data_IF_916786911623
#
_entry.id   IF_916786911623
#
_cell.length_a   1.000
_cell.length_b   1.000
_cell.length_c   1.000
_cell.angle_alpha   90.00
_cell.angle_beta   90.00
_cell.angle_gamma   90.00
#
_symmetry.space_group_name_H-M   'P 1'
#
loop_
_entity.id
_entity.type
_entity.pdbx_description
1 polymer ?
2 non-polymer ?
3 non-polymer ?
4 non-polymer ?
5 non-polymer ?
6 water ?
#
# COMPACT_ATOMS: atom_id res chain seq x y z
N UNK A 36 12.55 1.63 14.90
CA UNK A 36 12.11 0.38 15.60
C UNK A 36 10.59 0.32 15.74
N UNK A 37 9.99 1.49 15.97
CA UNK A 37 8.55 1.62 16.19
C UNK A 37 7.75 1.06 15.03
N UNK A 38 8.03 1.55 13.83
CA UNK A 38 7.33 1.10 12.63
C UNK A 38 7.52 -0.42 12.42
N UNK A 39 8.70 -0.96 12.73
CA UNK A 39 8.96 -2.40 12.57
C UNK A 39 8.11 -3.24 13.51
N UNK A 40 8.03 -2.83 14.76
CA UNK A 40 7.18 -3.52 15.72
C UNK A 40 5.71 -3.48 15.28
N UNK A 41 5.29 -2.32 14.80
CA UNK A 41 3.92 -2.09 14.37
C UNK A 41 3.59 -2.96 13.17
N UNK A 42 4.48 -2.99 12.19
CA UNK A 42 4.33 -3.85 11.03
C UNK A 42 4.28 -5.32 11.43
N UNK A 43 5.11 -5.73 12.40
CA UNK A 43 5.09 -7.12 12.85
C UNK A 43 3.80 -7.49 13.54
N UNK A 44 3.22 -6.55 14.29
CA UNK A 44 1.98 -6.82 15.02
C UNK A 44 0.74 -6.67 14.13
N UNK A 45 0.91 -6.20 12.89
CA UNK A 45 -0.17 -6.21 11.89
C UNK A 45 -0.32 -7.65 11.38
N UNK A 46 -1.27 -8.38 11.97
CA UNK A 46 -1.45 -9.81 11.68
C UNK A 46 -1.90 -10.08 10.26
N UNK A 47 -2.76 -9.21 9.73
CA UNK A 47 -3.22 -9.36 8.34
C UNK A 47 -2.02 -9.27 7.39
N UNK A 48 -1.21 -8.23 7.56
CA UNK A 48 0.00 -8.10 6.78
C UNK A 48 0.90 -9.32 6.92
N UNK A 49 1.30 -9.61 8.16
CA UNK A 49 2.40 -10.53 8.36
C UNK A 49 1.99 -11.98 8.16
N UNK A 50 0.78 -12.34 8.60
CA UNK A 50 0.27 -13.70 8.37
C UNK A 50 -0.01 -13.98 6.88
N UNK A 51 -0.40 -12.95 6.13
CA UNK A 51 -0.59 -13.09 4.68
C UNK A 51 0.71 -13.48 4.01
N UNK A 52 1.81 -12.82 4.37
CA UNK A 52 3.10 -13.16 3.77
C UNK A 52 3.52 -14.55 4.23
N UNK A 53 3.36 -14.80 5.53
CA UNK A 53 3.69 -16.11 6.09
C UNK A 53 2.93 -17.23 5.40
N UNK A 54 1.62 -17.06 5.29
CA UNK A 54 0.78 -18.06 4.63
C UNK A 54 1.17 -18.28 3.19
N UNK A 55 1.41 -17.20 2.45
CA UNK A 55 1.86 -17.36 1.06
C UNK A 55 3.11 -18.22 1.00
N UNK A 56 4.10 -17.91 1.83
CA UNK A 56 5.39 -18.57 1.75
C UNK A 56 5.26 -20.02 2.22
N UNK A 57 4.68 -20.22 3.39
CA UNK A 57 4.56 -21.55 3.98
C UNK A 57 3.60 -22.48 3.23
N UNK A 58 2.57 -21.95 2.58
CA UNK A 58 1.60 -22.79 1.89
C UNK A 58 1.94 -22.96 0.40
N UNK A 59 3.01 -22.33 -0.05
CA UNK A 59 3.51 -22.52 -1.42
C UNK A 59 5.02 -22.73 -1.40
N UNK A 60 5.49 -23.73 -0.65
CA UNK A 60 6.94 -23.95 -0.49
C UNK A 60 7.66 -24.33 -1.80
N UNK A 61 6.94 -24.86 -2.77
CA UNK A 61 7.49 -25.10 -4.10
C UNK A 61 8.10 -23.84 -4.75
N UNK A 62 7.61 -22.65 -4.41
CA UNK A 62 8.12 -21.41 -4.98
C UNK A 62 9.52 -21.09 -4.42
N UNK A 63 9.81 -21.61 -3.24
CA UNK A 63 11.03 -21.27 -2.52
C UNK A 63 12.04 -22.42 -2.42
N UNK A 64 11.59 -23.67 -2.52
CA UNK A 64 12.49 -24.80 -2.26
C UNK A 64 13.69 -24.77 -3.20
N UNK A 65 14.89 -24.70 -2.61
CA UNK A 65 16.16 -24.64 -3.35
C UNK A 65 16.34 -23.42 -4.22
N UNK A 66 15.59 -22.34 -3.95
CA UNK A 66 15.71 -21.13 -4.76
C UNK A 66 16.61 -20.08 -4.12
N UNK A 67 17.09 -19.18 -4.97
CA UNK A 67 17.79 -17.99 -4.53
C UNK A 67 16.77 -16.84 -4.45
N UNK A 68 16.62 -16.29 -3.25
CA UNK A 68 15.57 -15.31 -2.93
C UNK A 68 16.19 -13.97 -2.53
N UNK A 69 15.64 -12.89 -3.08
CA UNK A 69 15.99 -11.53 -2.69
C UNK A 69 14.85 -10.88 -1.93
N UNK A 70 15.12 -10.44 -0.71
CA UNK A 70 14.16 -9.73 0.14
C UNK A 70 14.52 -8.23 0.14
N UNK A 71 13.75 -7.44 -0.64
CA UNK A 71 14.00 -6.02 -0.80
C UNK A 71 13.34 -5.20 0.32
N UNK A 72 14.18 -4.52 1.11
CA UNK A 72 13.72 -3.77 2.27
C UNK A 72 13.36 -4.73 3.38
N UNK A 73 14.33 -5.53 3.80
CA UNK A 73 14.05 -6.72 4.62
C UNK A 73 13.74 -6.40 6.07
N UNK A 74 14.00 -5.17 6.50
CA UNK A 74 13.71 -4.79 7.88
C UNK A 74 14.36 -5.72 8.89
N UNK A 75 13.56 -6.22 9.82
CA UNK A 75 14.03 -7.13 10.85
C UNK A 75 14.40 -8.51 10.34
N UNK A 76 14.09 -8.79 9.06
CA UNK A 76 14.47 -10.03 8.42
C UNK A 76 13.42 -11.12 8.40
N UNK A 77 12.22 -10.82 8.88
CA UNK A 77 11.18 -11.84 9.08
C UNK A 77 10.80 -12.59 7.79
N UNK A 78 10.67 -11.88 6.67
CA UNK A 78 10.27 -12.52 5.43
C UNK A 78 11.40 -13.42 4.93
N UNK A 79 12.64 -12.99 5.16
CA UNK A 79 13.79 -13.80 4.80
C UNK A 79 13.82 -15.08 5.63
N UNK A 80 13.48 -14.99 6.90
CA UNK A 80 13.39 -16.19 7.73
C UNK A 80 12.24 -17.11 7.30
N UNK A 81 11.11 -16.55 6.89
CA UNK A 81 10.02 -17.36 6.36
C UNK A 81 10.52 -18.13 5.11
N UNK A 82 11.21 -17.42 4.21
CA UNK A 82 11.66 -18.05 2.97
C UNK A 82 12.66 -19.16 3.27
N UNK A 83 13.56 -18.92 4.24
CA UNK A 83 14.51 -19.94 4.65
C UNK A 83 13.81 -21.17 5.22
N UNK A 84 12.82 -20.97 6.08
CA UNK A 84 12.10 -22.11 6.65
C UNK A 84 11.35 -22.88 5.55
N UNK A 85 10.87 -22.19 4.52
CA UNK A 85 10.20 -22.85 3.39
C UNK A 85 11.18 -23.53 2.42
N UNK A 86 12.48 -23.51 2.72
CA UNK A 86 13.46 -24.31 1.98
C UNK A 86 14.31 -23.57 0.98
N UNK A 87 14.36 -22.23 1.05
CA UNK A 87 15.25 -21.47 0.17
C UNK A 87 16.70 -21.95 0.33
N UNK A 88 17.40 -22.04 -0.80
CA UNK A 88 18.81 -22.39 -0.81
C UNK A 88 19.61 -21.22 -0.22
N UNK A 89 19.27 -20.01 -0.67
CA UNK A 89 19.99 -18.80 -0.28
C UNK A 89 19.01 -17.63 -0.25
N UNK A 90 19.06 -16.85 0.82
CA UNK A 90 18.25 -15.64 0.91
C UNK A 90 19.12 -14.42 1.12
N UNK A 91 18.99 -13.44 0.25
CA UNK A 91 19.69 -12.17 0.38
C UNK A 91 18.73 -11.09 0.86
N UNK A 92 18.94 -10.57 2.08
CA UNK A 92 18.13 -9.48 2.58
C UNK A 92 18.86 -8.16 2.48
N UNK A 93 18.23 -7.17 1.85
CA UNK A 93 18.81 -5.85 1.68
C UNK A 93 17.96 -4.76 2.32
N UNK A 94 18.61 -3.86 3.04
CA UNK A 94 17.94 -2.69 3.60
C UNK A 94 18.98 -1.58 3.83
N UNK A 95 18.58 -0.33 3.58
CA UNK A 95 19.47 0.80 3.79
C UNK A 95 19.45 1.27 5.25
N UNK A 96 18.39 0.92 5.96
CA UNK A 96 18.21 1.36 7.34
C UNK A 96 19.14 0.66 8.35
N UNK A 97 19.35 1.30 9.49
CA UNK A 97 20.14 0.75 10.60
C UNK A 97 19.49 -0.50 11.24
N UNK A 98 18.19 -0.69 10.99
CA UNK A 98 17.47 -1.91 11.42
C UNK A 98 18.18 -3.18 10.93
N UNK A 99 18.89 -3.09 9.82
CA UNK A 99 19.61 -4.23 9.29
C UNK A 99 20.58 -4.86 10.31
N UNK A 100 21.15 -4.05 11.21
CA UNK A 100 22.08 -4.56 12.21
C UNK A 100 21.37 -5.42 13.22
N UNK A 101 20.17 -5.02 13.59
CA UNK A 101 19.31 -5.86 14.39
C UNK A 101 18.95 -7.17 13.64
N UNK A 102 18.67 -7.04 12.35
CA UNK A 102 18.39 -8.22 11.51
C UNK A 102 19.58 -9.20 11.50
N UNK A 103 20.80 -8.68 11.50
CA UNK A 103 21.98 -9.53 11.58
C UNK A 103 21.98 -10.38 12.84
N UNK A 104 21.70 -9.75 13.98
CA UNK A 104 21.64 -10.45 15.25
C UNK A 104 20.49 -11.44 15.30
N UNK A 105 19.35 -11.04 14.74
CA UNK A 105 18.17 -11.91 14.71
C UNK A 105 18.43 -13.18 13.90
N UNK A 106 19.02 -13.02 12.73
CA UNK A 106 19.36 -14.16 11.87
C UNK A 106 20.28 -15.13 12.64
N UNK A 107 21.25 -14.58 13.38
CA UNK A 107 22.15 -15.39 14.19
C UNK A 107 21.44 -16.11 15.34
N UNK A 108 20.56 -15.42 16.06
CA UNK A 108 19.76 -16.03 17.12
C UNK A 108 18.93 -17.20 16.64
N UNK A 109 18.50 -17.16 15.37
CA UNK A 109 17.72 -18.26 14.80
C UNK A 109 18.57 -19.24 13.99
N UNK A 110 19.89 -19.10 14.06
CA UNK A 110 20.81 -20.04 13.45
C UNK A 110 20.57 -20.20 11.94
N UNK A 111 20.39 -19.08 11.25
CA UNK A 111 20.09 -19.08 9.83
C UNK A 111 21.16 -18.37 9.00
N UNK A 112 22.31 -18.08 9.62
CA UNK A 112 23.35 -17.30 8.94
C UNK A 112 23.98 -18.05 7.77
N UNK A 113 23.89 -19.38 7.75
CA UNK A 113 24.35 -20.14 6.58
C UNK A 113 23.39 -20.13 5.40
N UNK A 114 22.16 -19.69 5.62
CA UNK A 114 21.19 -19.56 4.51
C UNK A 114 20.86 -18.11 4.15
N UNK A 115 20.86 -17.22 5.14
CA UNK A 115 20.48 -15.80 4.95
C UNK A 115 21.70 -14.86 5.10
N UNK A 116 22.00 -14.15 4.03
CA UNK A 116 23.02 -13.09 4.04
C UNK A 116 22.34 -11.72 4.00
N UNK A 117 22.69 -10.86 4.94
CA UNK A 117 22.16 -9.50 4.97
C UNK A 117 23.21 -8.49 4.48
N UNK A 118 22.76 -7.50 3.71
CA UNK A 118 23.62 -6.51 3.07
C UNK A 118 22.98 -5.13 3.27
N UNK A 119 23.74 -4.19 3.82
CA UNK A 119 23.25 -2.86 4.10
C UNK A 119 23.48 -1.90 2.94
N UNK A 120 22.44 -1.16 2.57
CA UNK A 120 22.52 -0.14 1.52
C UNK A 120 21.29 -0.14 0.66
N UNK A 121 21.28 0.72 -0.34
CA UNK A 121 20.21 0.77 -1.30
C UNK A 121 20.43 -0.35 -2.30
N UNK A 122 19.33 -0.93 -2.78
CA UNK A 122 19.40 -2.00 -3.77
C UNK A 122 20.11 -1.54 -5.03
N UNK A 123 20.00 -0.24 -5.31
CA UNK A 123 20.59 0.36 -6.49
C UNK A 123 22.11 0.42 -6.40
N UNK A 124 22.68 0.34 -5.21
CA UNK A 124 24.13 0.46 -5.08
C UNK A 124 24.87 -0.66 -4.35
N UNK A 125 24.18 -1.62 -3.73
CA UNK A 125 24.87 -2.72 -3.04
C UNK A 125 25.47 -3.72 -4.02
N UNK A 126 26.45 -4.48 -3.53
CA UNK A 126 27.04 -5.56 -4.31
C UNK A 126 26.42 -6.87 -3.82
N UNK A 127 25.80 -7.61 -4.72
CA UNK A 127 25.25 -8.92 -4.39
C UNK A 127 26.28 -10.01 -4.69
N UNK A 128 26.29 -11.09 -3.90
CA UNK A 128 27.17 -12.22 -4.19
C UNK A 128 26.67 -13.12 -5.31
N UNK A 129 25.64 -12.71 -6.05
CA UNK A 129 25.19 -13.46 -7.21
C UNK A 129 24.80 -12.48 -8.27
N UNK A 130 24.66 -12.96 -9.50
CA UNK A 130 24.26 -12.11 -10.61
C UNK A 130 22.74 -12.08 -10.78
N UNK A 131 22.08 -13.20 -10.52
CA UNK A 131 20.64 -13.28 -10.63
C UNK A 131 20.00 -14.04 -9.46
N UNK A 132 18.72 -13.78 -9.21
CA UNK A 132 17.94 -14.49 -8.19
C UNK A 132 16.70 -15.08 -8.82
N UNK A 133 16.18 -16.14 -8.21
CA UNK A 133 15.01 -16.81 -8.73
C UNK A 133 13.71 -16.11 -8.34
N UNK A 134 13.72 -15.50 -7.17
CA UNK A 134 12.49 -14.97 -6.59
C UNK A 134 12.78 -13.70 -5.82
N UNK A 135 11.91 -12.71 -6.01
CA UNK A 135 11.96 -11.48 -5.21
C UNK A 135 10.71 -11.39 -4.34
N UNK A 136 10.90 -11.16 -3.04
CA UNK A 136 9.79 -10.91 -2.11
C UNK A 136 10.06 -9.55 -1.47
N UNK A 137 8.99 -8.82 -1.19
CA UNK A 137 9.12 -7.52 -0.57
C UNK A 137 7.81 -7.09 0.06
N UNK A 138 7.92 -6.45 1.23
CA UNK A 138 6.83 -5.63 1.74
C UNK A 138 7.23 -4.14 1.57
N UNK A 139 6.76 -3.56 0.48
CA UNK A 139 7.19 -2.25 0.03
C UNK A 139 6.10 -1.19 0.10
N UNK A 140 4.88 -1.59 0.43
CA UNK A 140 3.69 -0.78 0.19
C UNK A 140 3.58 0.38 1.16
N UNK A 141 3.14 1.54 0.67
CA UNK A 141 2.90 2.71 1.48
C UNK A 141 1.42 3.00 1.64
N UNK A 142 1.09 4.08 2.33
CA UNK A 142 -0.30 4.50 2.44
C UNK A 142 -0.82 4.74 1.05
N UNK A 143 -2.06 4.37 0.80
CA UNK A 143 -2.66 4.49 -0.55
C UNK A 143 -1.79 3.76 -1.60
N UNK A 144 -1.15 2.68 -1.15
CA UNK A 144 -0.23 1.83 -1.94
C UNK A 144 1.07 2.55 -2.28
N UNK A 145 1.00 3.76 -2.82
CA UNK A 145 2.18 4.39 -3.40
C UNK A 145 2.81 5.56 -2.61
N UNK A 146 2.20 6.08 -1.55
CA UNK A 146 2.86 7.16 -0.81
C UNK A 146 4.11 6.62 -0.12
N UNK A 147 5.28 7.17 -0.44
CA UNK A 147 6.55 6.78 0.19
C UNK A 147 6.79 5.27 0.21
N UNK A 148 6.42 4.62 -0.89
CA UNK A 148 6.55 3.18 -1.03
C UNK A 148 7.94 2.85 -1.59
N UNK A 149 8.37 1.60 -1.44
CA UNK A 149 9.63 1.16 -2.01
C UNK A 149 9.46 0.45 -3.34
N UNK A 150 8.32 0.66 -4.03
CA UNK A 150 8.08 -0.06 -5.29
C UNK A 150 9.17 0.23 -6.31
N UNK A 151 9.69 1.46 -6.33
CA UNK A 151 10.74 1.80 -7.32
C UNK A 151 11.98 0.92 -7.13
N UNK A 152 12.35 0.63 -5.88
CA UNK A 152 13.45 -0.29 -5.61
C UNK A 152 13.13 -1.74 -6.01
N UNK A 153 11.90 -2.19 -5.77
CA UNK A 153 11.49 -3.51 -6.18
C UNK A 153 11.55 -3.63 -7.71
N UNK A 154 11.08 -2.62 -8.43
CA UNK A 154 11.11 -2.69 -9.89
C UNK A 154 12.56 -2.66 -10.41
N UNK A 155 13.40 -1.84 -9.77
CA UNK A 155 14.83 -1.83 -10.07
C UNK A 155 15.42 -3.23 -9.87
N UNK A 156 15.15 -3.85 -8.72
CA UNK A 156 15.67 -5.19 -8.45
C UNK A 156 15.18 -6.19 -9.47
N UNK A 157 13.91 -6.11 -9.86
CA UNK A 157 13.38 -6.99 -10.90
C UNK A 157 14.18 -6.88 -12.20
N UNK A 158 14.39 -5.66 -12.67
CA UNK A 158 15.03 -5.43 -13.98
C UNK A 158 16.51 -5.77 -13.97
N UNK A 159 17.18 -5.52 -12.85
CA UNK A 159 18.60 -5.77 -12.75
C UNK A 159 18.91 -7.20 -12.34
N UNK A 160 18.14 -7.77 -11.41
CA UNK A 160 18.55 -9.02 -10.78
C UNK A 160 17.65 -10.25 -10.94
N UNK A 161 16.42 -10.08 -11.40
CA UNK A 161 15.52 -11.23 -11.46
C UNK A 161 15.91 -12.11 -12.63
N UNK A 162 16.06 -13.40 -12.39
CA UNK A 162 16.41 -14.32 -13.49
C UNK A 162 15.25 -14.39 -14.49
N UNK A 163 15.58 -14.66 -15.75
CA UNK A 163 14.56 -14.89 -16.78
C UNK A 163 13.66 -15.98 -16.28
N UNK A 164 12.36 -15.77 -16.34
CA UNK A 164 11.42 -16.74 -15.82
C UNK A 164 11.21 -16.72 -14.30
N UNK A 165 11.96 -15.90 -13.56
CA UNK A 165 11.75 -15.77 -12.10
C UNK A 165 10.46 -15.05 -11.72
N UNK A 166 10.24 -14.86 -10.42
CA UNK A 166 8.99 -14.27 -9.94
C UNK A 166 9.18 -13.22 -8.82
N UNK A 167 8.21 -12.31 -8.74
CA UNK A 167 8.20 -11.19 -7.81
C UNK A 167 6.89 -11.28 -7.04
N UNK A 168 6.95 -11.16 -5.71
CA UNK A 168 5.76 -11.28 -4.88
C UNK A 168 5.77 -10.20 -3.81
N UNK A 169 4.62 -9.63 -3.48
CA UNK A 169 3.33 -9.95 -4.11
C UNK A 169 3.29 -9.50 -5.56
N UNK A 170 2.63 -10.26 -6.41
CA UNK A 170 2.70 -10.02 -7.84
C UNK A 170 1.62 -9.09 -8.39
N UNK A 171 0.48 -8.98 -7.71
CA UNK A 171 -0.62 -8.16 -8.21
C UNK A 171 -1.15 -7.25 -7.09
N UNK A 172 -1.40 -6.00 -7.44
CA UNK A 172 -1.87 -4.96 -6.51
C UNK A 172 -2.96 -4.17 -7.20
N UNK A 173 -3.99 -3.75 -6.44
CA UNK A 173 -4.99 -2.85 -6.96
C UNK A 173 -5.20 -1.70 -6.00
N UNK A 174 -5.67 -0.58 -6.53
CA UNK A 174 -6.10 0.57 -5.73
C UNK A 174 -7.57 0.83 -6.04
N UNK A 175 -8.34 1.17 -5.01
CA UNK A 175 -9.78 1.45 -5.12
C UNK A 175 -10.14 2.75 -4.42
N UNK A 176 -11.22 3.37 -4.90
CA UNK A 176 -11.87 4.48 -4.24
C UNK A 176 -13.28 4.06 -3.81
N UNK A 177 -13.80 4.75 -2.80
CA UNK A 177 -15.16 4.54 -2.28
C UNK A 177 -15.68 5.85 -1.70
N UNK A 178 -16.98 6.13 -1.86
CA UNK A 178 -17.54 7.40 -1.38
C UNK A 178 -17.89 7.28 0.10
N UNK A 179 -17.78 8.39 0.83
CA UNK A 179 -18.00 8.43 2.28
C UNK A 179 -18.98 9.55 2.63
N UNK A 180 -19.86 9.30 3.60
CA UNK A 180 -20.75 10.32 4.15
C UNK A 180 -20.48 10.42 5.65
N UNK A 181 -19.93 11.53 6.10
CA UNK A 181 -19.73 11.75 7.53
C UNK A 181 -19.80 13.25 7.81
N UNK A 182 -21.02 13.75 7.92
CA UNK A 182 -21.22 15.20 8.13
C UNK A 182 -20.62 15.68 9.46
N UNK A 183 -20.65 14.82 10.48
CA UNK A 183 -20.07 15.18 11.77
C UNK A 183 -18.58 15.35 11.71
N UNK A 184 -17.89 14.39 11.09
CA UNK A 184 -16.46 14.53 10.92
C UNK A 184 -16.10 15.68 10.00
N UNK A 185 -16.92 15.92 8.98
CA UNK A 185 -16.65 17.07 8.13
C UNK A 185 -16.71 18.39 8.93
N UNK A 186 -17.75 18.51 9.75
CA UNK A 186 -17.89 19.67 10.64
C UNK A 186 -16.68 19.79 11.61
N UNK A 187 -16.20 18.65 12.10
CA UNK A 187 -15.02 18.61 12.99
C UNK A 187 -13.78 19.16 12.35
N UNK A 188 -13.60 18.93 11.05
CA UNK A 188 -12.38 19.38 10.36
C UNK A 188 -12.51 20.74 9.68
N UNK A 189 -13.74 21.11 9.32
CA UNK A 189 -13.97 22.26 8.44
C UNK A 189 -14.78 23.37 9.13
N UNK A 190 -16.06 23.13 9.38
CA UNK A 190 -16.91 24.11 10.06
C UNK A 190 -16.30 24.55 11.41
N UNK A 191 -15.58 23.63 12.05
CA UNK A 191 -14.83 23.91 13.27
C UNK A 191 -14.13 25.26 13.24
N UNK A 192 -13.48 25.55 12.11
CA UNK A 192 -12.66 26.74 11.98
C UNK A 192 -13.42 28.09 11.92
N UNK A 193 -14.73 28.08 11.79
CA UNK A 193 -15.45 29.36 11.72
C UNK A 193 -15.61 30.05 13.07
N UNK A 194 -15.54 29.29 14.17
CA UNK A 194 -15.69 29.85 15.51
C UNK A 194 -14.84 29.04 16.48
N UNK A 195 -13.62 29.51 16.70
CA UNK A 195 -12.68 28.91 17.62
C UNK A 195 -12.58 29.82 18.85
N UNK A 196 -13.25 29.41 19.92
CA UNK A 196 -13.31 30.15 21.19
C UNK A 196 -13.74 31.60 20.99
N UNK A 197 -14.71 31.79 20.09
CA UNK A 197 -15.25 33.10 19.80
C UNK A 197 -14.57 33.83 18.65
N UNK A 198 -13.54 33.23 18.04
CA UNK A 198 -12.81 33.90 16.97
C UNK A 198 -12.93 33.16 15.63
N UNK A 199 -12.98 33.93 14.54
CA UNK A 199 -12.97 33.40 13.18
C UNK A 199 -11.60 32.88 12.79
N UNK A 200 -11.55 31.64 12.28
CA UNK A 200 -10.31 31.10 11.73
C UNK A 200 -10.55 30.43 10.37
N UNK A 201 -11.49 30.99 9.61
CA UNK A 201 -11.98 30.38 8.38
C UNK A 201 -10.90 30.06 7.35
N UNK A 202 -9.88 30.90 7.26
CA UNK A 202 -8.77 30.70 6.33
C UNK A 202 -8.02 29.36 6.51
N UNK A 203 -8.03 28.81 7.72
CA UNK A 203 -7.38 27.52 7.98
C UNK A 203 -7.99 26.34 7.21
N UNK A 204 -9.25 26.46 6.78
CA UNK A 204 -9.88 25.44 5.95
C UNK A 204 -9.05 25.07 4.72
N UNK A 205 -8.41 26.07 4.12
CA UNK A 205 -7.64 25.90 2.89
C UNK A 205 -6.36 25.16 3.13
N UNK A 206 -5.88 25.12 4.36
CA UNK A 206 -4.70 24.33 4.70
C UNK A 206 -5.08 22.90 5.07
N UNK A 207 -6.30 22.71 5.54
CA UNK A 207 -6.78 21.38 5.94
C UNK A 207 -7.17 20.52 4.73
N UNK A 208 -7.93 21.10 3.79
CA UNK A 208 -8.48 20.31 2.69
C UNK A 208 -7.43 19.52 1.87
N UNK A 209 -6.29 20.15 1.50
CA UNK A 209 -5.29 19.45 0.69
C UNK A 209 -4.51 18.33 1.37
N UNK A 210 -4.69 18.14 2.67
CA UNK A 210 -3.95 17.11 3.41
C UNK A 210 -4.78 15.84 3.50
N UNK A 211 -4.34 14.80 2.79
CA UNK A 211 -4.99 13.50 2.89
C UNK A 211 -4.82 12.99 4.32
N UNK A 212 -5.85 12.30 4.82
CA UNK A 212 -5.84 11.77 6.17
C UNK A 212 -5.70 10.27 6.13
N UNK A 213 -4.87 9.73 7.01
CA UNK A 213 -4.72 8.29 7.14
C UNK A 213 -5.39 7.85 8.43
N UNK A 214 -6.45 7.08 8.31
CA UNK A 214 -7.27 6.75 9.46
C UNK A 214 -8.20 5.62 9.12
N UNK A 215 -8.61 4.87 10.15
CA UNK A 215 -9.50 3.76 9.96
C UNK A 215 -10.92 4.30 9.90
N UNK A 216 -11.66 3.93 8.86
CA UNK A 216 -13.03 4.42 8.67
C UNK A 216 -14.09 3.50 9.28
N UNK A 217 -15.12 4.10 9.86
CA UNK A 217 -16.31 3.36 10.25
C UNK A 217 -17.02 2.93 8.96
N UNK A 218 -17.11 1.61 8.71
CA UNK A 218 -17.71 1.12 7.46
C UNK A 218 -19.17 1.51 7.26
N UNK A 219 -19.89 1.83 8.34
CA UNK A 219 -21.24 2.35 8.22
C UNK A 219 -21.30 3.70 7.49
N UNK A 220 -20.17 4.39 7.35
CA UNK A 220 -20.16 5.69 6.66
C UNK A 220 -19.88 5.57 5.16
N UNK A 221 -19.72 4.35 4.66
CA UNK A 221 -19.47 4.15 3.25
C UNK A 221 -20.78 4.23 2.52
N UNK A 222 -20.81 4.98 1.43
CA UNK A 222 -22.06 5.22 0.71
C UNK A 222 -22.02 4.86 -0.78
N UNK A 223 -21.01 4.10 -1.20
CA UNK A 223 -20.98 3.58 -2.55
C UNK A 223 -20.33 2.22 -2.54
N UNK A 224 -20.50 1.51 -3.65
CA UNK A 224 -19.64 0.39 -3.97
C UNK A 224 -18.26 0.95 -4.29
N UNK A 225 -17.20 0.15 -4.07
CA UNK A 225 -15.86 0.60 -4.45
C UNK A 225 -15.67 0.58 -5.96
N UNK A 226 -14.66 1.30 -6.46
CA UNK A 226 -14.26 1.21 -7.86
C UNK A 226 -12.74 1.14 -7.93
N UNK A 227 -12.24 0.09 -8.59
CA UNK A 227 -10.83 -0.05 -8.90
C UNK A 227 -10.37 1.06 -9.82
N UNK A 228 -9.29 1.74 -9.46
CA UNK A 228 -8.73 2.78 -10.32
C UNK A 228 -7.35 2.45 -10.85
N UNK A 229 -6.81 1.30 -10.45
CA UNK A 229 -5.42 0.95 -10.82
C UNK A 229 -5.19 -0.53 -10.52
N UNK A 230 -4.58 -1.21 -11.48
CA UNK A 230 -4.17 -2.60 -11.40
C UNK A 230 -2.70 -2.67 -11.79
N UNK A 231 -1.88 -3.26 -10.93
CA UNK A 231 -0.44 -3.35 -11.12
C UNK A 231 -0.04 -4.83 -11.09
N UNK A 232 0.58 -5.33 -12.16
CA UNK A 232 1.27 -6.62 -12.10
C UNK A 232 2.74 -6.33 -12.03
N UNK A 233 3.39 -6.69 -10.93
CA UNK A 233 4.78 -6.27 -10.69
C UNK A 233 5.78 -6.89 -11.69
N UNK A 234 5.37 -7.93 -12.42
CA UNK A 234 6.21 -8.50 -13.45
C UNK A 234 6.30 -7.60 -14.68
N UNK A 235 5.20 -6.96 -15.04
CA UNK A 235 5.14 -6.17 -16.26
C UNK A 235 5.11 -4.64 -16.06
N UNK A 236 4.92 -4.15 -14.84
CA UNK A 236 4.86 -2.72 -14.56
C UNK A 236 6.26 -2.08 -14.58
N UNK A 237 6.34 -0.85 -15.08
CA UNK A 237 7.55 -0.02 -15.03
C UNK A 237 7.29 1.21 -14.13
N UNK A 238 8.35 1.95 -13.83
CA UNK A 238 8.22 3.11 -12.93
C UNK A 238 7.30 4.19 -13.49
N UNK A 239 7.30 4.36 -14.82
CA UNK A 239 6.41 5.35 -15.46
C UNK A 239 4.92 4.99 -15.29
N UNK A 240 4.61 3.71 -15.11
CA UNK A 240 3.24 3.27 -14.86
C UNK A 240 2.65 3.74 -13.53
N UNK A 241 3.50 4.15 -12.59
CA UNK A 241 3.04 4.55 -11.27
C UNK A 241 2.45 5.96 -11.21
N UNK A 242 2.59 6.72 -12.28
CA UNK A 242 1.84 7.94 -12.49
C UNK A 242 0.76 7.58 -13.46
N UNK A 243 -0.50 7.82 -13.13
CA UNK A 243 -1.59 7.38 -13.96
C UNK A 243 -2.86 8.18 -13.72
N UNK A 244 -3.79 8.08 -14.66
CA UNK A 244 -5.10 8.73 -14.57
C UNK A 244 -6.15 7.66 -14.74
N UNK A 245 -7.29 7.86 -14.10
CA UNK A 245 -8.39 6.94 -14.24
C UNK A 245 -9.70 7.69 -14.12
N UNK A 246 -10.61 7.45 -15.07
CA UNK A 246 -11.99 7.89 -14.88
C UNK A 246 -12.62 6.83 -13.98
N UNK A 247 -13.53 7.23 -13.10
CA UNK A 247 -14.19 6.25 -12.24
C UNK A 247 -15.66 6.57 -12.08
N UNK A 248 -16.41 5.54 -11.76
CA UNK A 248 -17.82 5.67 -11.46
C UNK A 248 -18.08 4.99 -10.15
N UNK A 249 -18.64 5.73 -9.20
CA UNK A 249 -19.00 5.16 -7.92
C UNK A 249 -20.53 4.94 -7.89
N UNK A 250 -20.93 3.68 -7.73
CA UNK A 250 -22.35 3.33 -7.67
C UNK A 250 -22.83 3.63 -6.27
N UNK A 251 -23.55 4.73 -6.13
CA UNK A 251 -24.01 5.18 -4.82
C UNK A 251 -25.05 4.19 -4.25
N UNK A 252 -24.92 3.87 -2.96
CA UNK A 252 -25.78 2.89 -2.31
C UNK A 252 -26.61 3.48 -1.17
N UNK A 253 -26.41 4.76 -0.86
CA UNK A 253 -27.22 5.40 0.15
C UNK A 253 -27.35 6.87 -0.15
N UNK A 254 -28.59 7.32 -0.10
CA UNK A 254 -28.95 8.72 -0.30
C UNK A 254 -28.45 9.46 0.91
N UNK A 255 -27.56 10.43 0.67
CA UNK A 255 -26.80 11.03 1.74
C UNK A 255 -25.97 12.20 1.22
N UNK A 256 -25.34 12.91 2.16
CA UNK A 256 -24.38 13.95 1.84
C UNK A 256 -22.96 13.33 1.74
N UNK A 257 -22.38 13.37 0.55
CA UNK A 257 -21.00 12.90 0.33
C UNK A 257 -20.02 13.96 0.84
N UNK A 258 -19.16 13.57 1.78
CA UNK A 258 -18.22 14.48 2.45
C UNK A 258 -16.74 14.19 2.18
N UNK A 259 -16.43 13.00 1.64
CA UNK A 259 -15.05 12.59 1.36
C UNK A 259 -15.03 11.41 0.39
N UNK A 260 -13.89 11.21 -0.24
CA UNK A 260 -13.62 10.00 -1.00
C UNK A 260 -12.49 9.30 -0.28
N UNK A 261 -12.64 7.99 -0.07
CA UNK A 261 -11.63 7.22 0.59
C UNK A 261 -10.89 6.33 -0.39
N UNK A 262 -9.63 6.07 -0.12
CA UNK A 262 -8.83 5.17 -0.93
C UNK A 262 -8.21 4.02 -0.15
N UNK A 263 -7.97 2.92 -0.83
CA UNK A 263 -7.32 1.76 -0.22
C UNK A 263 -6.80 0.86 -1.30
N UNK A 264 -6.19 -0.24 -0.90
CA UNK A 264 -5.58 -1.15 -1.83
C UNK A 264 -5.70 -2.61 -1.40
N UNK A 265 -5.59 -3.48 -2.39
CA UNK A 265 -5.61 -4.93 -2.21
C UNK A 265 -4.32 -5.51 -2.75
N UNK A 266 -3.81 -6.52 -2.06
CA UNK A 266 -2.55 -7.17 -2.38
C UNK A 266 -2.82 -8.66 -2.65
N UNK A 267 -2.28 -9.16 -3.75
CA UNK A 267 -2.49 -10.55 -4.19
C UNK A 267 -1.18 -11.30 -4.40
N UNK A 268 -1.18 -12.54 -3.94
CA UNK A 268 -0.13 -13.51 -4.25
C UNK A 268 -0.80 -14.58 -5.11
N UNK A 269 -0.45 -14.63 -6.39
CA UNK A 269 -1.17 -15.43 -7.38
C UNK A 269 -0.26 -16.36 -8.19
N UNK A 270 0.78 -15.80 -8.81
CA UNK A 270 1.59 -16.56 -9.78
C UNK A 270 2.14 -17.86 -9.21
N UNK A 271 1.85 -18.94 -9.94
CA UNK A 271 2.28 -20.29 -9.60
C UNK A 271 1.87 -20.81 -8.23
N UNK A 272 0.90 -20.18 -7.60
CA UNK A 272 0.45 -20.58 -6.28
C UNK A 272 -0.64 -21.63 -6.35
N UNK A 273 -0.51 -22.66 -5.53
CA UNK A 273 -1.60 -23.58 -5.27
C UNK A 273 -2.52 -23.01 -4.22
N UNK A 274 -1.94 -22.26 -3.28
CA UNK A 274 -2.72 -21.58 -2.25
C UNK A 274 -2.56 -20.08 -2.40
N UNK A 275 -3.45 -19.48 -3.19
CA UNK A 275 -3.47 -18.03 -3.43
C UNK A 275 -3.79 -17.29 -2.14
N UNK A 276 -3.25 -16.09 -1.99
CA UNK A 276 -3.48 -15.28 -0.80
C UNK A 276 -3.84 -13.89 -1.26
N UNK A 277 -4.86 -13.32 -0.63
CA UNK A 277 -5.22 -11.93 -0.87
C UNK A 277 -5.43 -11.25 0.47
N UNK A 278 -5.15 -9.96 0.53
CA UNK A 278 -5.71 -9.15 1.63
C UNK A 278 -6.05 -7.76 1.13
N UNK A 279 -7.09 -7.19 1.73
CA UNK A 279 -7.55 -5.87 1.43
C UNK A 279 -7.27 -4.97 2.63
N UNK A 280 -6.97 -3.71 2.35
CA UNK A 280 -6.80 -2.67 3.37
C UNK A 280 -8.02 -1.74 3.43
N UNK A 281 -9.11 -2.18 2.84
CA UNK A 281 -10.35 -1.44 2.79
C UNK A 281 -11.12 -1.41 4.11
N UNK A 282 -12.03 -0.46 4.23
CA UNK A 282 -12.79 -0.26 5.46
C UNK A 282 -13.75 -1.40 5.81
N UNK A 283 -14.14 -2.24 4.84
CA UNK A 283 -14.95 -3.42 5.10
C UNK A 283 -14.13 -4.60 5.61
N UNK A 284 -12.81 -4.46 5.64
CA UNK A 284 -11.97 -5.56 6.12
C UNK A 284 -11.26 -5.18 7.40
N UNK A 285 -10.79 -6.20 8.12
CA UNK A 285 -9.99 -6.01 9.33
C UNK A 285 -8.94 -4.94 9.10
N UNK A 286 -8.83 -4.03 10.06
CA UNK A 286 -7.89 -2.94 9.93
C UNK A 286 -6.45 -3.43 9.87
N UNK A 287 -5.63 -2.66 9.14
CA UNK A 287 -4.18 -2.90 9.02
C UNK A 287 -3.50 -1.61 9.38
N UNK A 288 -2.17 -1.62 9.43
CA UNK A 288 -1.42 -0.40 9.77
C UNK A 288 -1.48 0.63 8.64
N UNK A 289 -1.92 0.21 7.45
CA UNK A 289 -2.11 1.16 6.36
C UNK A 289 -3.44 1.92 6.50
N UNK A 290 -4.32 1.42 7.36
CA UNK A 290 -5.62 2.03 7.57
C UNK A 290 -6.26 2.32 6.21
N UNK A 291 -6.93 3.47 6.07
CA UNK A 291 -7.41 3.98 4.79
C UNK A 291 -6.96 5.41 4.60
N UNK A 292 -6.94 5.85 3.36
CA UNK A 292 -6.57 7.22 3.02
C UNK A 292 -7.85 7.97 2.71
N UNK A 293 -8.01 9.14 3.29
CA UNK A 293 -9.24 9.91 3.17
C UNK A 293 -8.92 11.26 2.54
N UNK A 294 -9.67 11.59 1.47
CA UNK A 294 -9.56 12.85 0.77
C UNK A 294 -10.83 13.64 1.04
N UNK A 295 -10.70 14.68 1.88
CA UNK A 295 -11.87 15.47 2.28
C UNK A 295 -12.39 16.32 1.11
N UNK A 296 -13.71 16.41 0.98
CA UNK A 296 -14.30 17.36 0.04
C UNK A 296 -14.49 18.72 0.71
N UNK A 297 -14.03 19.77 0.06
CA UNK A 297 -14.25 21.12 0.57
C UNK A 297 -15.75 21.46 0.69
N UNK A 298 -16.49 21.15 -0.37
CA UNK A 298 -17.95 21.37 -0.41
C UNK A 298 -18.68 20.01 -0.56
N UNK A 299 -19.17 19.45 0.56
CA UNK A 299 -19.95 18.22 0.46
C UNK A 299 -21.16 18.38 -0.48
N UNK A 300 -21.61 17.30 -1.10
CA UNK A 300 -22.77 17.38 -2.00
C UNK A 300 -23.66 16.15 -1.90
N UNK A 301 -24.94 16.36 -2.19
CA UNK A 301 -25.93 15.30 -2.02
C UNK A 301 -25.84 14.28 -3.14
N UNK A 302 -26.02 13.01 -2.77
CA UNK A 302 -26.09 11.92 -3.73
C UNK A 302 -27.31 11.05 -3.43
N UNK A 303 -27.74 10.28 -4.42
CA UNK A 303 -28.89 9.40 -4.30
C UNK A 303 -28.53 7.95 -4.58
N UNK A 304 -29.06 7.05 -3.77
CA UNK A 304 -28.91 5.61 -3.98
C UNK A 304 -29.28 5.26 -5.42
N UNK A 305 -28.46 4.40 -6.03
CA UNK A 305 -28.60 4.07 -7.44
C UNK A 305 -27.92 5.02 -8.41
N UNK A 306 -27.51 6.20 -7.95
CA UNK A 306 -26.82 7.14 -8.83
C UNK A 306 -25.44 6.60 -9.22
N UNK A 307 -25.01 6.91 -10.45
CA UNK A 307 -23.64 6.63 -10.89
C UNK A 307 -22.84 7.92 -10.78
N UNK A 308 -22.05 8.05 -9.72
CA UNK A 308 -21.22 9.23 -9.48
C UNK A 308 -19.91 9.10 -10.24
N UNK A 309 -19.68 9.99 -11.20
CA UNK A 309 -18.51 9.92 -12.09
C UNK A 309 -17.46 10.96 -11.71
N UNK A 310 -16.20 10.56 -11.76
CA UNK A 310 -15.10 11.48 -11.52
C UNK A 310 -13.83 11.05 -12.18
N UNK A 311 -12.76 11.80 -11.92
CA UNK A 311 -11.46 11.47 -12.45
C UNK A 311 -10.37 11.66 -11.41
N UNK A 312 -9.42 10.73 -11.40
CA UNK A 312 -8.31 10.76 -10.46
C UNK A 312 -7.00 10.60 -11.20
N UNK A 313 -6.02 11.40 -10.81
CA UNK A 313 -4.67 11.27 -11.34
C UNK A 313 -3.67 11.30 -10.20
N UNK A 314 -2.72 10.37 -10.25
CA UNK A 314 -1.63 10.35 -9.30
C UNK A 314 -0.34 10.81 -9.98
N UNK A 315 0.34 11.78 -9.37
CA UNK A 315 1.63 12.26 -9.89
C UNK A 315 2.73 12.12 -8.86
N UNK A 316 3.94 11.91 -9.37
CA UNK A 316 5.16 11.87 -8.58
C UNK A 316 5.90 13.18 -8.81
N UNK A 317 6.17 13.92 -7.73
CA UNK A 317 6.91 15.18 -7.80
C UNK A 317 8.38 14.94 -8.09
N UNK A 323 7.02 12.47 -2.64
CA UNK A 323 6.03 13.54 -2.64
C UNK A 323 4.98 13.35 -3.75
N UNK A 324 4.35 12.17 -3.78
CA UNK A 324 3.16 11.89 -4.62
C UNK A 324 1.98 12.81 -4.32
N UNK A 325 1.22 13.17 -5.36
CA UNK A 325 -0.01 13.92 -5.16
C UNK A 325 -1.13 13.24 -5.92
N UNK A 326 -2.34 13.52 -5.47
CA UNK A 326 -3.54 12.91 -6.01
C UNK A 326 -4.48 14.05 -6.39
N UNK A 327 -4.83 14.12 -7.66
CA UNK A 327 -5.74 15.13 -8.15
C UNK A 327 -7.09 14.49 -8.43
N UNK A 328 -8.14 15.04 -7.83
CA UNK A 328 -9.50 14.50 -7.89
C UNK A 328 -10.45 15.52 -8.50
N UNK A 329 -11.19 15.10 -9.52
CA UNK A 329 -12.28 15.92 -10.07
C UNK A 329 -13.60 15.17 -9.82
N UNK A 330 -14.54 15.88 -9.23
CA UNK A 330 -15.79 15.31 -8.76
C UNK A 330 -16.77 16.46 -8.59
N UNK A 331 -18.01 16.29 -9.05
CA UNK A 331 -19.05 17.31 -8.83
C UNK A 331 -18.62 18.70 -9.32
N UNK A 332 -17.93 18.74 -10.45
CA UNK A 332 -17.47 19.99 -11.10
C UNK A 332 -16.48 20.84 -10.33
N UNK A 333 -15.71 20.25 -9.44
CA UNK A 333 -14.55 20.94 -8.94
C UNK A 333 -13.41 19.96 -8.73
N UNK A 334 -12.21 20.52 -8.68
CA UNK A 334 -10.99 19.75 -8.72
C UNK A 334 -10.13 20.16 -7.52
N UNK A 335 -9.48 19.19 -6.91
CA UNK A 335 -8.57 19.46 -5.78
C UNK A 335 -7.43 18.45 -5.82
N UNK A 336 -6.22 18.94 -5.54
CA UNK A 336 -5.04 18.12 -5.45
C UNK A 336 -4.68 17.91 -3.96
N UNK A 337 -4.37 16.67 -3.63
CA UNK A 337 -4.13 16.26 -2.26
C UNK A 337 -2.73 15.69 -2.13
N UNK A 338 -2.14 15.89 -0.96
CA UNK A 338 -0.84 15.32 -0.65
C UNK A 338 -0.85 14.66 0.71
N UNK A 339 0.17 13.86 0.99
CA UNK A 339 0.27 13.25 2.31
C UNK A 339 1.46 13.80 3.09
#
# INVERSE_FOLDING_TARGET
MGSSHHHHHHSSGLVPRGSDLQEDEDGVYFSSYGHYGIHEEMLKDKIRTESYRDFIYQNPHIFKDKVVLDVGCGTGILSMFAAKAGAKKVLGVDQSEILYQAMDIIRLNKLEDTITLIKGKIEEVHLPVEKVDVIISEWMGYFLLFESMLDSVLYAKNKYLAKGGSVYPDICTISLVAVSDVNKHADRIAFWDDVYGFKMSCMKKAVIPEAVVEVLDPKTLISEPCGIKHIDCHTTSISDLEFSSDFTLKITRTSMCTAIAGYFDIYFEKNCHNRVVFSTGPQSTKTHWKQTVFLLEKPFSVKAGEALKGKVTVHKNKKDPRSLTVTLTLNNSTQTYGLQ
#
